data_IF_267873506689
#
_entry.id   IF_267873506689
#
_cell.length_a   1.000
_cell.length_b   1.000
_cell.length_c   1.000
_cell.angle_alpha   90.00
_cell.angle_beta   90.00
_cell.angle_gamma   90.00
#
_symmetry.space_group_name_H-M   'P 1'
#
loop_
_entity.id
_entity.type
_entity.pdbx_description
1 polymer ?
#
# COMPACT_ATOMS: atom_id res chain seq x y z
N UNK A 1 -5.30 -5.02 9.39
CA UNK A 1 -4.33 -4.18 9.00
C UNK A 1 -3.48 -3.41 9.71
N UNK A 2 -4.10 -2.87 9.92
CA UNK A 2 -3.48 -1.08 10.88
C UNK A 2 -1.97 -1.24 11.82
N UNK A 3 -2.02 -2.38 12.86
CA UNK A 3 -1.43 -3.18 13.13
C UNK A 3 0.03 -3.42 12.63
N UNK A 4 -0.23 -3.72 11.99
CA UNK A 4 0.79 -4.18 10.96
C UNK A 4 1.48 -2.85 10.16
N UNK A 5 0.82 -1.70 9.64
CA UNK A 5 1.07 -0.43 9.34
C UNK A 5 2.07 0.48 10.20
N UNK A 6 1.46 0.21 11.29
CA UNK A 6 2.04 0.90 12.40
C UNK A 6 3.61 0.05 13.02
N UNK A 7 3.60 -0.61 13.13
CA UNK A 7 4.40 -1.22 13.20
C UNK A 7 6.23 -1.88 12.65
N UNK A 8 5.56 -1.20 11.09
CA UNK A 8 6.36 -0.91 9.75
C UNK A 8 6.83 0.69 10.16
N UNK A 9 5.64 1.76 10.52
CA UNK A 9 5.96 2.90 10.99
C UNK A 9 7.06 3.22 11.77
N UNK A 10 6.87 2.19 12.80
CA UNK A 10 7.89 2.05 14.10
C UNK A 10 9.33 1.99 13.87
N UNK A 11 9.38 0.59 12.80
CA UNK A 11 10.53 0.08 12.62
C UNK A 11 11.16 1.39 11.57
N UNK A 12 10.42 1.64 10.82
CA UNK A 12 11.15 2.93 9.65
C UNK A 12 11.39 4.48 10.67
N UNK A 13 11.60 4.55 11.87
CA UNK A 13 11.74 5.66 13.06
C UNK A 13 11.07 7.07 12.31
N UNK A 14 9.71 6.57 11.92
CA UNK A 14 8.28 7.63 11.59
C UNK A 14 7.92 8.18 12.65
N UNK A 15 7.63 9.40 12.95
CA UNK A 15 6.93 9.75 14.07
C UNK A 15 4.92 9.81 13.52
N UNK A 16 5.04 10.11 12.24
CA UNK A 16 3.19 10.27 11.75
C UNK A 16 3.05 8.65 12.28
N UNK A 17 1.36 8.38 12.90
CA UNK A 17 0.42 7.41 13.35
C UNK A 17 -0.24 7.05 12.24
N UNK A 18 0.01 5.99 11.52
CA UNK A 18 -0.41 5.65 10.10
C UNK A 18 -2.17 4.85 10.99
N UNK A 19 -3.62 5.31 10.19
CA UNK A 19 -4.30 4.23 10.74
C UNK A 19 -5.17 4.32 8.81
N UNK A 20 -6.33 3.35 9.20
CA UNK A 20 -6.58 2.74 7.80
C UNK A 20 -8.54 2.71 8.61
N UNK A 21 -9.36 2.94 7.55
CA UNK A 21 -10.78 2.89 8.10
C UNK A 21 -11.28 2.47 6.72
N UNK A 22 -12.28 1.44 6.98
CA UNK A 22 -12.79 1.25 5.80
C UNK A 22 -14.51 1.99 5.82
N UNK A 23 -14.59 2.09 4.71
CA UNK A 23 -15.89 2.98 4.43
C UNK A 23 -16.60 2.37 3.48
N UNK A 24 -18.43 1.98 4.00
CA UNK A 24 -18.90 1.73 3.24
C UNK A 24 -19.93 2.00 2.63
N UNK A 25 -20.02 1.57 1.33
CA UNK A 25 -21.52 1.83 0.96
C UNK A 25 -22.52 1.42 1.57
N UNK A 26 -22.65 0.92 2.51
CA UNK A 26 -23.41 0.32 3.60
C UNK A 26 -23.73 1.04 4.49
N UNK A 27 -24.57 1.92 4.72
CA UNK A 27 -25.05 2.62 5.98
C UNK A 27 -24.96 1.64 7.36
N UNK A 28 -23.89 2.22 8.34
CA UNK A 28 -24.37 1.87 9.89
C UNK A 28 -23.11 0.92 9.84
N UNK A 29 -22.58 0.29 11.08
CA UNK A 29 -21.67 -0.48 11.54
C UNK A 29 -21.59 -1.26 10.95
N UNK A 30 -20.34 -2.16 9.98
CA UNK A 30 -20.61 -3.52 9.39
C UNK A 30 -20.02 -4.59 10.09
N UNK A 31 -19.17 -4.30 11.24
CA UNK A 31 -18.21 -5.47 11.76
C UNK A 31 -18.94 -5.77 12.96
N UNK A 32 -20.27 -5.37 13.45
CA UNK A 32 -21.35 -5.99 14.15
C UNK A 32 -22.06 -6.92 13.75
N UNK A 33 -22.37 -6.77 12.10
CA UNK A 33 -23.20 -7.58 11.45
C UNK A 33 -22.78 -8.55 11.70
N UNK A 34 -23.93 -9.99 11.28
CA UNK A 34 -23.55 -11.13 11.34
C UNK A 34 -23.68 -10.84 9.44
N UNK A 35 -23.44 -12.47 8.64
CA UNK A 35 -23.75 -12.31 7.44
C UNK A 35 -25.27 -12.21 6.76
N UNK A 36 -25.66 -12.58 7.29
CA UNK A 36 -27.74 -12.58 7.13
C UNK A 36 -28.17 -11.17 7.48
N UNK A 37 -27.72 -10.32 8.29
CA UNK A 37 -27.84 -9.62 8.52
C UNK A 37 -27.81 -8.17 7.33
N UNK A 38 -26.06 -7.92 6.91
CA UNK A 38 -25.98 -7.74 6.46
C UNK A 38 -26.07 -8.20 4.86
N UNK A 39 -26.89 -9.40 4.25
CA UNK A 39 -27.35 -9.54 3.17
C UNK A 39 -28.38 -8.87 3.16
N UNK A 40 -29.60 -8.58 4.29
CA UNK A 40 -30.98 -8.26 3.71
C UNK A 40 -30.30 -6.50 3.87
N UNK A 41 -30.01 -5.79 4.92
CA UNK A 41 -29.30 -4.84 4.41
C UNK A 41 -28.64 -4.09 3.34
N UNK A 42 -28.05 -5.26 2.03
CA UNK A 42 -27.55 -4.92 1.09
C UNK A 42 -29.03 -5.24 -0.17
N UNK A 43 -29.71 -5.88 0.28
CA UNK A 43 -31.39 -6.19 -0.12
C UNK A 43 -32.18 -4.73 -0.18
N UNK A 44 -32.30 -4.72 1.16
CA UNK A 44 -32.80 -3.34 1.23
C UNK A 44 -32.62 -2.03 0.70
N UNK A 45 -31.15 -1.93 0.45
CA UNK A 45 -30.74 -0.77 -0.01
C UNK A 45 -30.60 -1.01 -1.61
N UNK A 46 -30.87 -2.02 -1.92
CA UNK A 46 -30.80 -2.29 -3.86
C UNK A 46 -31.94 -1.83 -4.00
N UNK A 47 -33.05 -1.94 -3.65
CA UNK A 47 -34.42 -1.95 -3.56
C UNK A 47 -34.40 -0.03 -3.48
N UNK A 48 -34.03 0.32 -2.63
CA UNK A 48 -33.97 1.84 -2.48
C UNK A 48 -33.63 2.56 -3.34
N UNK A 49 -32.38 2.14 -3.60
CA UNK A 49 -31.81 2.94 -5.00
C UNK A 49 -32.05 2.12 -6.31
N UNK A 50 -32.32 1.07 -6.59
CA UNK A 50 -33.07 0.83 -7.92
C UNK A 50 -33.34 1.84 -8.74
N UNK A 51 -34.18 2.79 -8.66
CA UNK A 51 -34.77 3.85 -9.85
C UNK A 51 -33.29 4.72 -9.91
N UNK A 52 -32.55 4.81 -9.16
CA UNK A 52 -31.22 5.86 -9.35
C UNK A 52 -30.52 5.05 -9.58
N UNK A 53 -30.24 3.61 -9.74
CA UNK A 53 -28.94 2.91 -10.79
C UNK A 53 -29.62 2.97 -12.13
N UNK A 54 -30.95 2.71 -12.25
CA UNK A 54 -31.17 2.10 -13.92
C UNK A 54 -31.23 3.93 -14.10
N UNK A 55 -31.27 4.88 -13.65
CA UNK A 55 -30.91 5.54 -14.34
C UNK A 55 -29.56 6.45 -14.63
N UNK A 56 -28.45 5.89 -14.07
CA UNK A 56 -27.30 5.76 -14.02
C UNK A 56 -26.54 4.63 -14.62
N UNK A 57 -27.33 3.64 -15.28
CA UNK A 57 -26.83 2.57 -16.32
C UNK A 57 -25.74 1.82 -15.12
N UNK A 58 -26.00 2.24 -13.92
CA UNK A 58 -24.87 1.53 -12.73
C UNK A 58 -25.81 1.36 -11.51
N UNK A 59 -24.71 0.36 -11.00
CA UNK A 59 -24.83 -0.09 -9.46
C UNK A 59 -24.40 0.61 -8.59
N UNK A 60 -25.37 1.65 -7.40
CA UNK A 60 -24.45 2.15 -6.84
C UNK A 60 -24.23 2.13 -5.54
N UNK A 61 -24.54 0.51 -5.16
CA UNK A 61 -24.47 -0.14 -3.56
C UNK A 61 -23.69 -1.38 -3.73
N UNK A 62 -22.60 -1.75 -3.04
CA UNK A 62 -22.08 -3.01 -2.88
C UNK A 62 -20.38 -2.84 -2.70
N UNK A 63 -19.71 -3.99 -2.34
CA UNK A 63 -18.10 -3.56 -1.82
C UNK A 63 -17.49 -2.66 -2.85
N UNK A 64 -18.19 -3.20 -4.47
CA UNK A 64 -17.31 -2.06 -5.30
C UNK A 64 -17.39 -0.56 -5.53
N UNK A 65 -18.19 -0.18 -4.56
CA UNK A 65 -18.56 0.87 -4.42
C UNK A 65 -17.95 1.25 -3.00
N UNK A 66 -17.17 0.75 -2.33
CA UNK A 66 -16.47 0.77 -0.69
C UNK A 66 -15.04 1.82 -1.14
N UNK A 67 -15.12 1.89 0.06
CA UNK A 67 -13.26 2.41 0.23
C UNK A 67 -12.60 2.33 0.88
N UNK A 68 -11.15 2.54 1.25
CA UNK A 68 -10.43 2.69 2.14
C UNK A 68 -9.58 3.77 2.34
N UNK A 69 -10.09 4.54 3.76
CA UNK A 69 -9.36 5.75 3.77
C UNK A 69 -8.07 5.41 4.44
N UNK A 70 -7.20 5.86 4.33
CA UNK A 70 -5.92 6.07 4.62
C UNK A 70 -5.62 7.22 5.72
N UNK A 71 -5.32 6.72 6.50
CA UNK A 71 -5.19 8.63 8.01
C UNK A 71 -3.85 8.80 8.50
N UNK A 72 -3.32 9.62 8.72
CA UNK A 72 -2.24 10.36 9.69
C UNK A 72 -2.96 10.96 11.18
N UNK A 73 -2.53 10.93 12.25
CA UNK A 73 -3.40 11.45 13.17
C UNK A 73 -4.46 11.69 13.07
N UNK A 74 -5.72 10.87 12.80
CA UNK A 74 -6.76 10.63 12.51
C UNK A 74 -7.42 11.62 11.00
N UNK A 75 -6.16 12.48 10.21
CA UNK A 75 -6.67 13.13 9.24
C UNK A 75 -6.61 12.17 7.86
N UNK A 76 -7.68 12.26 6.87
CA UNK A 76 -7.49 11.82 5.87
C UNK A 76 -5.75 12.20 4.92
N UNK A 77 -4.82 10.90 4.88
CA UNK A 77 -3.34 11.06 3.94
C UNK A 77 -3.44 11.97 2.63
N UNK A 78 -4.81 10.93 1.76
CA UNK A 78 -5.31 11.82 0.41
C UNK A 78 -5.06 13.93 0.75
N UNK A 79 -5.65 14.09 1.88
CA UNK A 79 -6.33 15.49 1.60
C UNK A 79 -4.67 16.20 2.63
N UNK A 80 -4.36 15.59 3.19
CA UNK A 80 -3.57 16.42 3.92
C UNK A 80 -1.37 15.95 4.75
N UNK A 81 -1.76 15.18 3.42
CA UNK A 81 -0.18 14.69 3.59
C UNK A 81 0.55 15.31 2.71
N UNK A 82 2.01 15.71 2.63
CA UNK A 82 2.90 16.17 1.91
C UNK A 82 3.10 15.26 0.87
N UNK A 83 3.38 15.43 -0.26
CA UNK A 83 3.98 14.51 -0.98
C UNK A 83 5.05 13.10 -0.64
N UNK A 84 6.03 13.23 -0.08
CA UNK A 84 7.21 12.55 0.79
C UNK A 84 6.76 11.58 1.85
N UNK A 85 5.33 12.94 2.60
CA UNK A 85 4.86 11.72 3.40
C UNK A 85 3.53 10.96 2.98
N UNK A 86 3.00 10.88 1.29
CA UNK A 86 2.45 10.15 1.29
C UNK A 86 3.10 9.16 0.31
N UNK A 87 4.56 9.74 -0.26
CA UNK A 87 5.32 8.17 -0.98
C UNK A 87 5.75 7.15 0.34
N UNK A 88 6.13 7.77 1.51
CA UNK A 88 6.92 7.24 2.66
C UNK A 88 5.07 6.22 3.11
N UNK A 89 4.14 6.64 3.12
CA UNK A 89 2.89 5.67 3.41
C UNK A 89 2.83 4.36 2.68
N UNK A 90 2.94 5.19 1.06
CA UNK A 90 2.37 3.84 0.24
C UNK A 90 3.80 3.15 0.53
N UNK A 91 4.73 3.51 0.24
CA UNK A 91 6.32 2.52 0.69
C UNK A 91 5.80 1.41 1.69
N UNK A 92 5.60 1.69 3.12
CA UNK A 92 5.24 1.12 4.20
C UNK A 92 4.42 0.27 4.37
N UNK A 93 3.11 0.27 3.12
CA UNK A 93 2.05 -0.03 3.30
C UNK A 93 2.57 -1.12 2.48
N UNK A 94 3.32 -1.30 1.26
CA UNK A 94 3.60 -2.01 0.30
C UNK A 94 4.52 -2.96 1.10
N UNK A 95 5.60 -2.78 1.97
CA UNK A 95 6.12 -3.41 3.09
C UNK A 95 5.51 -4.20 4.12
N UNK A 96 4.41 -3.62 4.44
CA UNK A 96 3.69 -4.18 5.27
C UNK A 96 2.73 -5.25 4.70
N UNK A 97 2.63 -5.22 3.53
CA UNK A 97 2.03 -6.18 2.56
C UNK A 97 2.93 -7.39 2.35
N UNK A 98 4.22 -7.41 2.13
CA UNK A 98 4.72 -8.33 1.81
C UNK A 98 5.18 -8.75 2.69
N UNK A 99 5.26 -8.36 4.03
CA UNK A 99 5.90 -9.14 5.24
C UNK A 99 3.97 -9.88 5.55
N UNK A 100 3.22 -9.53 5.07
CA UNK A 100 1.92 -10.43 5.40
C UNK A 100 1.85 -11.34 4.63
N UNK A 101 1.96 -11.07 3.60
CA UNK A 101 2.23 -12.38 2.03
C UNK A 101 3.23 -13.20 2.56
N UNK A 102 4.54 -12.73 3.25
CA UNK A 102 5.83 -13.77 3.18
C UNK A 102 5.37 -14.82 4.77
N UNK A 103 4.36 -14.19 5.52
CA UNK A 103 3.66 -14.99 6.71
C UNK A 103 2.67 -16.48 6.31
N UNK A 104 1.88 -15.34 5.57
CA UNK A 104 1.00 -16.51 4.70
C UNK A 104 1.19 -17.78 3.92
N UNK A 105 2.41 -17.05 3.11
CA UNK A 105 3.07 -18.03 2.00
C UNK A 105 3.96 -18.77 2.86
N UNK A 106 4.63 -18.97 3.57
CA UNK A 106 6.08 -19.24 4.12
C UNK A 106 7.08 -19.29 3.46
N UNK A 107 7.04 -18.43 2.51
CA UNK A 107 7.94 -17.60 1.45
C UNK A 107 8.60 -16.35 1.19
N UNK A 108 9.31 -15.71 1.05
CA UNK A 108 9.44 -14.42 0.72
C UNK A 108 9.34 -13.74 -0.40
N UNK A 109 8.12 -13.32 -1.09
CA UNK A 109 8.05 -12.87 -2.45
C UNK A 109 8.99 -12.02 -2.76
N UNK A 110 9.24 -12.03 -4.43
CA UNK A 110 10.37 -11.10 -4.97
C UNK A 110 9.89 -9.41 -4.75
N UNK A 111 10.33 -8.46 -4.20
CA UNK A 111 9.73 -7.20 -4.22
C UNK A 111 10.55 -6.71 -5.60
N UNK A 112 9.31 -5.91 -5.76
CA UNK A 112 10.16 -4.91 -7.23
C UNK A 112 9.79 -3.60 -6.60
N UNK A 113 10.59 -2.32 -7.24
CA UNK A 113 10.13 -1.08 -6.41
C UNK A 113 10.56 -0.15 -7.53
N UNK A 114 9.91 0.56 -7.99
CA UNK A 114 9.88 1.46 -9.22
C UNK A 114 9.75 2.91 -8.47
N UNK A 115 11.44 3.60 -8.56
CA UNK A 115 11.60 5.10 -8.33
C UNK A 115 11.50 5.38 -7.21
N UNK A 116 11.32 4.80 -6.26
CA UNK A 116 11.20 4.80 -4.88
C UNK A 116 11.67 6.08 -3.85
N UNK A 117 12.73 5.91 -4.18
CA UNK A 117 13.35 7.49 -3.59
C UNK A 117 13.52 8.77 -4.01
N UNK A 118 12.90 8.89 -5.37
CA UNK A 118 12.26 10.44 -5.42
C UNK A 118 11.45 10.72 -4.58
N UNK A 119 11.60 12.13 -4.11
CA UNK A 119 10.95 13.12 -3.01
C UNK A 119 10.88 12.52 -1.42
N UNK A 120 11.86 11.71 -1.27
CA UNK A 120 12.12 11.13 0.05
C UNK A 120 13.44 12.11 0.47
N UNK A 121 13.51 12.30 1.97
CA UNK A 121 14.72 12.41 2.71
C UNK A 121 15.88 11.44 2.67
N UNK A 122 17.13 12.07 2.59
CA UNK A 122 18.51 10.81 2.94
C UNK A 122 18.39 9.83 3.80
N UNK A 123 17.42 10.40 5.52
CA UNK A 123 17.45 9.66 6.25
C UNK A 123 16.54 8.76 6.30
N UNK A 124 15.00 8.85 5.21
CA UNK A 124 14.26 7.83 5.19
C UNK A 124 15.10 6.84 4.28
N UNK A 125 15.30 7.20 3.13
CA UNK A 125 15.68 6.42 1.91
C UNK A 125 17.01 5.34 2.78
N UNK A 126 17.82 6.18 3.59
CA UNK A 126 18.15 5.01 4.15
C UNK A 126 17.82 3.24 5.62
N UNK A 127 16.46 4.43 5.79
CA UNK A 127 15.89 3.78 6.49
C UNK A 127 15.14 2.58 5.92
N UNK A 128 14.72 2.47 4.30
CA UNK A 128 14.20 2.10 4.12
C UNK A 128 15.18 0.95 2.92
N UNK A 129 16.14 1.24 2.53
CA UNK A 129 17.33 0.27 2.46
C UNK A 129 17.30 -0.88 3.18
N UNK A 130 17.60 -0.35 4.58
CA UNK A 130 17.81 -1.19 6.13
C UNK A 130 16.81 -2.11 6.54
N UNK A 131 15.73 -1.76 5.78
CA UNK A 131 14.39 -2.91 6.27
C UNK A 131 13.96 -3.86 5.01
N UNK A 132 14.65 -2.80 3.69
CA UNK A 132 14.13 -4.12 2.84
C UNK A 132 15.78 -5.06 2.33
N UNK A 133 16.76 -4.70 3.12
CA UNK A 133 17.74 -6.26 3.36
C UNK A 133 16.99 -6.96 4.12
N UNK A 134 15.85 -6.86 4.82
CA UNK A 134 15.11 -7.94 5.65
C UNK A 134 14.08 -8.76 4.72
N UNK A 135 14.00 -8.33 3.82
CA UNK A 135 12.59 -8.74 2.59
C UNK A 135 12.71 -10.04 1.66
N UNK A 136 14.27 -10.22 1.62
CA UNK A 136 14.64 -11.43 1.17
C UNK A 136 15.30 -10.59 -0.64
N UNK A 137 14.84 -11.23 -1.34
CA UNK A 137 15.39 -10.48 -3.05
C UNK A 137 14.49 -9.06 -3.35
N UNK A 138 15.10 -8.04 -3.47
CA UNK A 138 14.15 -6.77 -3.75
C UNK A 138 15.14 -5.95 -5.47
N UNK A 139 14.61 -6.05 -5.97
CA UNK A 139 14.93 -5.48 -7.12
C UNK A 139 14.32 -3.99 -7.13
N UNK A 140 15.04 -2.59 -7.68
CA UNK A 140 15.04 -1.28 -7.49
C UNK A 140 15.51 -0.58 -8.70
N UNK A 141 14.47 0.39 -9.06
CA UNK A 141 15.01 1.34 -10.45
C UNK A 141 14.87 2.24 -9.82
N UNK A 142 16.08 3.32 -9.93
CA UNK A 142 16.05 4.70 -9.70
C UNK A 142 17.15 5.06 -10.50
N UNK A 143 16.90 6.26 -10.48
CA UNK A 143 18.17 7.38 -11.31
C UNK A 143 19.27 7.95 -10.72
N UNK A 144 19.28 8.01 -9.28
CA UNK A 144 20.27 8.13 -8.50
C UNK A 144 20.74 6.98 -8.01
N UNK A 145 22.36 6.67 -7.93
CA UNK A 145 22.69 6.01 -7.17
C UNK A 145 22.93 6.20 -6.01
N UNK A 146 22.20 4.92 -5.06
CA UNK A 146 22.62 4.49 -3.80
C UNK A 146 23.39 3.46 -3.57
N UNK A 147 24.56 3.66 -2.46
CA UNK A 147 25.25 2.57 -2.19
C UNK A 147 25.07 2.28 -0.51
N UNK A 148 23.97 1.03 -0.95
CA UNK A 148 24.21 0.54 0.84
C UNK A 148 24.83 -1.21 0.90
N UNK A 149 25.48 -1.20 2.15
CA UNK A 149 25.96 -2.77 2.15
C UNK A 149 24.70 -3.95 2.01
N UNK A 150 25.26 -4.84 1.11
CA UNK A 150 24.11 -6.18 0.53
C UNK A 150 23.83 -5.06 -0.58
N UNK A 151 23.80 -4.28 -1.30
CA UNK A 151 22.76 -4.01 -2.60
C UNK A 151 24.19 -4.13 -3.61
N UNK A 152 23.46 -4.63 -4.66
CA UNK A 152 24.20 -4.63 -5.95
C UNK A 152 23.62 -3.62 -6.68
N UNK A 153 24.21 -2.60 -7.28
CA UNK A 153 24.01 -1.55 -8.22
C UNK A 153 24.56 -1.99 -9.44
N UNK A 154 23.41 -2.03 -10.74
CA UNK A 154 23.59 -2.19 -12.03
C UNK A 154 23.30 -1.28 -13.02
N UNK A 155 23.70 -0.72 -13.56
CA UNK A 155 23.82 0.24 -14.56
C UNK A 155 22.68 0.02 -15.86
N UNK A 156 22.29 0.64 -16.18
CA UNK A 156 21.23 0.40 -17.94
C UNK A 156 22.65 -0.22 -18.99
N UNK A 157 23.25 0.85 -18.69
CA UNK A 157 24.68 -0.03 -20.03
C UNK A 157 25.51 -0.44 -19.91
N UNK A 158 25.46 -1.14 -18.26
CA UNK A 158 26.30 -2.60 -18.22
C UNK A 158 25.08 -3.65 -18.29
N UNK A 159 23.94 -3.61 -18.16
CA UNK A 159 23.25 -4.68 -18.70
C UNK A 159 23.04 -4.63 -19.93
N UNK A 160 22.97 -3.53 -20.79
CA UNK A 160 22.54 -3.46 -22.31
C UNK A 160 23.64 -4.45 -22.95
N UNK A 161 25.12 -3.91 -22.41
CA UNK A 161 26.54 -4.16 -23.16
C UNK A 161 26.55 -6.29 -22.08
N UNK A 162 26.02 -6.45 -21.21
CA UNK A 162 26.24 -7.67 -21.06
C UNK A 162 24.99 -9.19 -21.84
N UNK A 163 23.49 -8.36 -21.81
CA UNK A 163 22.89 -8.70 -22.95
C UNK A 163 23.69 -9.07 -24.11
N UNK A 164 23.94 -7.88 -25.41
CA UNK A 164 25.20 -7.76 -26.50
C UNK A 164 26.24 -9.18 -26.36
N UNK A 165 26.46 -8.95 -24.89
CA UNK A 165 27.47 -10.36 -25.34
C UNK A 165 26.98 -11.65 -25.24
N UNK A 166 26.42 -11.84 -24.69
CA UNK A 166 25.31 -13.42 -24.90
C UNK A 166 24.47 -13.37 -25.61
N UNK A 167 24.18 -12.21 -26.94
CA UNK A 167 23.47 -12.79 -28.20
C UNK A 167 24.23 -13.39 -29.10
#
# INVERSE_FOLDING_TARGET
FSIRLENMYREMDIRENPGMAYRSSLPGAIDAADEEELRERFMKRYRETEKSDIMREQTMTGPHRDDIAFLFNEKEVKRYASQGQTRTFMICLKLSQHRFYSQMLGEKPICLLDDIFSELDERRTERILEVLGTFGQSIITTTERKETGGMTAVSIDSLKKRMERNA
#
